data_IF_804363498997
#
_entry.id   IF_804363498997
#
_cell.length_a   1.000
_cell.length_b   1.000
_cell.length_c   1.000
_cell.angle_alpha   90.00
_cell.angle_beta   90.00
_cell.angle_gamma   90.00
#
_symmetry.space_group_name_H-M   'P 1'
#
loop_
_entity.id
_entity.type
_entity.pdbx_description
1 polymer ?
#
# COMPACT_ATOMS: atom_id res chain seq x y z
N UNK A 1 31.82 -58.53 56.30
CA UNK A 1 32.56 -58.23 55.41
C UNK A 1 31.14 -58.54 54.31
N UNK A 2 31.28 -57.39 53.79
CA UNK A 2 30.03 -57.50 52.70
C UNK A 2 30.71 -57.01 51.31
N UNK A 3 30.77 -57.65 50.51
CA UNK A 3 31.26 -56.91 48.86
C UNK A 3 30.03 -56.22 47.64
N UNK A 4 30.25 -54.92 47.83
CA UNK A 4 29.43 -54.12 47.15
C UNK A 4 30.00 -54.47 45.64
N UNK A 5 29.26 -54.77 44.53
CA UNK A 5 29.03 -54.97 43.40
C UNK A 5 28.28 -54.00 42.82
N UNK A 6 29.89 -52.95 42.11
CA UNK A 6 29.12 -52.14 40.85
C UNK A 6 28.44 -52.44 39.76
N UNK A 7 27.80 -52.34 39.44
CA UNK A 7 26.77 -52.50 38.16
C UNK A 7 26.82 -51.22 37.28
N UNK A 8 27.64 -51.52 36.24
CA UNK A 8 28.26 -50.24 35.06
C UNK A 8 26.71 -50.46 34.16
N UNK A 9 26.35 -48.94 34.57
CA UNK A 9 25.27 -49.16 33.13
C UNK A 9 25.40 -48.31 31.85
N UNK A 10 25.84 -48.96 30.85
CA UNK A 10 26.16 -48.44 29.32
C UNK A 10 24.99 -48.17 29.15
N UNK A 11 24.52 -47.00 28.67
CA UNK A 11 24.00 -45.80 28.63
C UNK A 11 24.39 -45.37 26.86
N UNK A 12 23.38 -46.50 26.03
CA UNK A 12 23.64 -46.46 24.57
C UNK A 12 22.65 -44.72 24.17
N UNK A 13 23.67 -44.10 23.79
CA UNK A 13 22.84 -42.78 23.33
C UNK A 13 22.45 -42.95 21.82
N UNK A 14 21.43 -43.54 21.26
CA UNK A 14 20.92 -43.06 19.88
C UNK A 14 20.50 -41.57 19.34
N UNK A 15 21.78 -41.28 19.22
CA UNK A 15 21.65 -39.84 18.10
C UNK A 15 20.99 -40.61 16.61
N UNK A 16 19.65 -39.92 17.06
CA UNK A 16 19.11 -39.53 15.46
C UNK A 16 19.55 -38.61 14.86
N UNK A 17 19.96 -38.94 14.13
CA UNK A 17 20.27 -37.95 12.74
C UNK A 17 18.94 -37.09 12.46
N UNK A 18 18.15 -36.05 12.23
CA UNK A 18 17.52 -35.58 11.86
C UNK A 18 18.15 -34.90 10.80
N UNK A 19 17.91 -35.91 9.74
CA UNK A 19 18.33 -35.06 8.52
C UNK A 19 17.36 -33.75 8.18
N UNK A 20 17.13 -32.95 8.40
CA UNK A 20 16.23 -32.03 8.19
C UNK A 20 16.11 -31.77 6.32
N UNK A 21 15.59 -32.02 5.96
CA UNK A 21 15.11 -31.67 4.43
C UNK A 21 14.61 -30.42 4.51
N UNK A 22 15.43 -29.78 4.46
CA UNK A 22 15.30 -27.93 4.10
C UNK A 22 14.85 -28.10 2.66
N UNK A 23 13.39 -28.20 2.65
CA UNK A 23 12.96 -27.59 1.80
C UNK A 23 12.92 -26.39 1.34
N UNK A 24 13.52 -25.85 0.82
CA UNK A 24 13.60 -24.46 0.12
C UNK A 24 13.02 -24.24 -0.93
N UNK A 25 11.14 -24.01 -0.39
CA UNK A 25 10.34 -23.74 -1.18
C UNK A 25 10.74 -22.80 -2.29
N UNK A 26 11.35 -22.76 -3.42
CA UNK A 26 11.86 -21.91 -4.58
C UNK A 26 9.98 -20.82 -4.71
N UNK A 27 10.28 -19.49 -3.57
CA UNK A 27 9.92 -18.58 -3.76
C UNK A 27 9.94 -17.88 -5.08
N UNK A 28 10.00 -18.41 -6.23
CA UNK A 28 9.54 -17.81 -7.42
C UNK A 28 8.32 -17.41 -7.41
N UNK A 29 8.10 -16.17 -7.09
CA UNK A 29 6.52 -14.94 -7.10
C UNK A 29 6.72 -15.44 -8.35
N UNK A 30 5.10 -14.73 -8.75
CA UNK A 30 5.17 -14.71 -10.00
C UNK A 30 5.65 -13.44 -10.90
N UNK A 31 6.50 -13.89 -11.94
CA UNK A 31 7.13 -13.10 -12.71
C UNK A 31 6.90 -11.34 -12.67
N UNK A 32 7.84 -10.35 -11.82
CA UNK A 32 7.17 -9.28 -12.15
C UNK A 32 6.98 -8.66 -14.00
N UNK A 33 5.98 -8.52 -13.85
CA UNK A 33 5.63 -8.15 -15.60
C UNK A 33 6.42 -7.07 -16.16
N UNK A 34 7.07 -7.71 -17.45
CA UNK A 34 8.56 -7.23 -17.60
C UNK A 34 8.43 -5.99 -18.31
N UNK A 35 6.89 -5.42 -18.72
CA UNK A 35 6.42 -4.01 -19.47
C UNK A 35 6.53 -2.72 -18.15
N UNK A 36 5.90 -3.43 -16.74
CA UNK A 36 6.04 -2.15 -15.79
C UNK A 36 7.78 -1.87 -15.58
N UNK A 37 8.78 -3.29 -15.85
CA UNK A 37 9.76 -3.15 -15.17
C UNK A 37 10.51 -2.17 -16.00
N UNK A 38 10.27 -2.04 -17.27
CA UNK A 38 10.60 -1.35 -18.53
C UNK A 38 10.02 -0.17 -18.49
N UNK A 39 9.05 0.44 -17.78
CA UNK A 39 8.29 1.61 -17.82
C UNK A 39 8.57 2.11 -16.30
N UNK A 40 9.21 1.25 -15.44
CA UNK A 40 9.91 1.79 -13.95
C UNK A 40 11.12 2.36 -14.66
N UNK A 41 11.82 1.83 -15.16
CA UNK A 41 12.98 1.98 -15.83
C UNK A 41 13.60 3.68 -16.80
N UNK A 42 12.21 3.17 -17.74
CA UNK A 42 12.30 4.31 -18.36
C UNK A 42 12.04 5.68 -17.60
N UNK A 43 10.48 5.43 -16.67
CA UNK A 43 10.79 6.68 -15.28
C UNK A 43 12.13 6.56 -14.42
N UNK A 44 12.95 5.78 -14.27
CA UNK A 44 13.99 6.29 -13.78
C UNK A 44 14.77 6.93 -14.63
N UNK A 45 14.87 6.26 -15.88
CA UNK A 45 16.18 6.89 -16.53
C UNK A 45 16.00 8.28 -17.28
N UNK A 46 14.50 8.69 -17.24
CA UNK A 46 14.56 9.99 -17.59
C UNK A 46 14.38 10.99 -15.83
N UNK A 47 14.68 10.04 -14.91
CA UNK A 47 14.77 10.82 -13.34
C UNK A 47 15.97 11.12 -13.14
N UNK A 48 16.97 10.34 -13.62
CA UNK A 48 18.40 10.23 -13.09
C UNK A 48 19.00 11.68 -13.14
N UNK A 49 18.66 12.50 -14.08
CA UNK A 49 19.06 13.69 -13.81
C UNK A 49 17.90 15.09 -13.13
N UNK A 50 17.00 14.28 -11.71
CA UNK A 50 16.42 15.03 -11.02
C UNK A 50 16.18 14.39 -9.59
N UNK A 51 16.78 14.86 -8.59
CA UNK A 51 16.67 14.61 -7.52
C UNK A 51 15.43 14.27 -6.77
N UNK A 52 14.41 14.19 -7.60
CA UNK A 52 12.73 13.87 -7.46
C UNK A 52 12.24 12.68 -7.61
N UNK A 53 13.19 11.90 -8.62
CA UNK A 53 12.56 10.61 -8.61
C UNK A 53 11.74 9.32 -7.28
N UNK A 54 11.24 8.07 -7.92
CA UNK A 54 10.69 7.26 -6.82
C UNK A 54 11.23 7.97 -5.35
N UNK A 55 9.99 8.66 -4.70
CA UNK A 55 10.36 8.85 -3.17
C UNK A 55 9.74 7.62 -2.46
N UNK A 56 10.85 6.98 -2.11
CA UNK A 56 10.86 5.47 -1.41
C UNK A 56 10.31 5.19 -0.09
N UNK A 57 10.70 6.80 0.34
CA UNK A 57 11.29 7.32 2.01
C UNK A 57 10.06 7.79 2.62
N UNK A 58 9.17 8.20 1.67
CA UNK A 58 8.30 8.94 2.74
C UNK A 58 7.80 9.08 4.24
N UNK A 59 7.84 9.54 4.63
CA UNK A 59 8.31 9.70 6.29
C UNK A 59 6.22 9.54 6.92
N UNK A 60 5.56 9.74 8.08
CA UNK A 60 4.53 9.65 8.24
C UNK A 60 3.93 11.20 8.33
N UNK A 61 5.10 11.96 8.34
CA UNK A 61 4.47 13.30 8.33
C UNK A 61 4.37 13.74 6.88
N UNK A 62 5.07 13.18 6.13
CA UNK A 62 4.45 13.31 4.49
C UNK A 62 3.23 12.79 4.25
N UNK A 63 2.35 11.32 4.52
CA UNK A 63 1.38 11.04 4.47
C UNK A 63 0.33 11.68 5.46
N UNK A 64 0.04 12.29 6.15
CA UNK A 64 -0.41 13.98 7.52
C UNK A 64 -0.23 14.59 5.90
N UNK A 65 0.55 15.58 5.36
CA UNK A 65 0.62 16.36 5.02
C UNK A 65 -0.36 16.15 3.65
N UNK A 66 -0.16 15.02 2.60
CA UNK A 66 -0.64 14.50 1.41
C UNK A 66 -2.51 13.80 1.60
N UNK A 67 -2.29 12.92 2.60
CA UNK A 67 -3.75 12.39 2.22
C UNK A 67 -4.96 13.25 3.20
N UNK A 68 -6.09 12.92 3.16
CA UNK A 68 -6.97 13.66 3.41
C UNK A 68 -6.98 14.23 5.30
N UNK A 69 -7.72 14.90 5.70
CA UNK A 69 -6.78 15.43 7.12
C UNK A 69 -7.71 14.38 7.91
N UNK A 70 -8.62 13.34 7.88
CA UNK A 70 -9.16 12.37 8.37
C UNK A 70 -8.19 11.79 8.71
N UNK A 71 -7.29 11.39 8.38
CA UNK A 71 -5.83 9.91 8.31
C UNK A 71 -5.64 10.24 9.50
N UNK A 72 -4.74 11.04 9.91
CA UNK A 72 -3.98 10.96 11.02
C UNK A 72 -4.75 10.84 12.63
N UNK A 73 -5.87 11.13 12.44
CA UNK A 73 -7.31 11.02 13.32
C UNK A 73 -7.12 9.74 13.34
N UNK A 74 -7.38 8.70 11.96
CA UNK A 74 -8.00 7.50 12.00
C UNK A 74 -6.84 6.70 12.02
N UNK A 75 -5.72 6.87 12.30
CA UNK A 75 -4.57 6.34 12.55
C UNK A 75 -4.41 6.15 14.42
N UNK A 76 -4.74 7.59 15.00
CA UNK A 76 -4.66 7.87 16.57
C UNK A 76 -5.56 7.07 17.13
N UNK A 77 -6.80 6.49 16.14
CA UNK A 77 -7.54 5.61 17.20
C UNK A 77 -7.81 4.14 17.00
N UNK A 78 -6.07 3.65 15.94
CA UNK A 78 -6.02 2.53 16.24
C UNK A 78 -5.85 1.96 16.94
N UNK A 79 -6.30 1.08 17.69
CA UNK A 79 -6.31 0.42 18.91
C UNK A 79 -5.10 -1.22 18.73
N UNK A 80 -4.73 -2.02 19.96
CA UNK A 80 -3.90 -2.96 19.46
C UNK A 80 -4.49 -4.33 18.81
N UNK A 81 -5.80 -4.15 18.75
CA UNK A 81 -6.72 -5.53 17.98
C UNK A 81 -6.80 -4.87 16.14
N UNK A 82 -6.40 -3.70 16.00
CA UNK A 82 -6.77 -3.20 14.89
C UNK A 82 -5.09 -3.00 13.57
N UNK A 83 -5.77 -2.84 12.01
CA UNK A 83 -4.44 -3.28 11.60
C UNK A 83 -4.74 -2.07 10.40
N UNK A 84 -2.97 -1.58 10.11
CA UNK A 84 -3.21 -0.58 9.33
C UNK A 84 -2.60 -1.45 7.95
N UNK A 85 -3.04 -0.85 6.62
CA UNK A 85 -2.32 -1.12 5.37
C UNK A 85 -1.50 -0.29 4.86
N UNK A 86 -0.33 -0.62 4.16
CA UNK A 86 0.06 0.69 3.31
C UNK A 86 0.58 0.06 1.82
N UNK A 87 -0.11 0.44 1.55
CA UNK A 87 0.09 0.16 -0.47
C UNK A 87 0.91 0.71 -1.22
N UNK A 88 2.40 0.17 -1.40
CA UNK A 88 3.46 0.99 -2.19
C UNK A 88 3.98 1.84 -1.03
N UNK A 89 4.69 0.76 0.14
CA UNK A 89 5.25 1.71 1.13
C UNK A 89 6.54 2.23 1.61
N UNK A 90 7.08 1.53 -0.04
CA UNK A 90 8.42 1.81 0.32
C UNK A 90 9.14 1.13 0.75
N UNK A 91 10.11 2.23 1.43
CA UNK A 91 10.64 1.48 2.93
C UNK A 91 10.08 1.11 4.04
N UNK A 92 8.95 1.44 3.98
CA UNK A 92 8.06 1.73 4.91
C UNK A 92 8.44 2.27 6.19
N UNK A 93 9.06 3.48 5.83
CA UNK A 93 9.47 4.76 7.01
C UNK A 93 7.78 5.11 7.48
N UNK A 94 7.10 4.92 7.03
CA UNK A 94 5.83 5.92 7.63
C UNK A 94 5.26 5.12 8.71
N UNK A 95 5.72 3.59 8.33
CA UNK A 95 5.23 2.38 9.35
C UNK A 95 6.00 2.32 10.38
N UNK A 96 7.41 2.49 9.74
CA UNK A 96 8.57 2.85 11.40
C UNK A 96 8.13 4.36 11.98
N UNK A 97 7.97 5.32 11.31
CA UNK A 97 7.66 6.62 12.36
C UNK A 97 6.37 6.17 13.18
N UNK A 98 5.64 5.71 12.98
CA UNK A 98 4.36 5.42 13.58
C UNK A 98 4.28 4.88 15.17
N UNK A 99 5.39 3.90 15.29
CA UNK A 99 5.72 3.18 16.62
C UNK A 99 7.36 3.95 16.86
N UNK A 100 7.90 4.43 16.93
CA UNK A 100 9.25 5.56 17.04
C UNK A 100 9.28 6.87 17.03
N UNK A 101 8.25 7.73 16.25
CA UNK A 101 7.89 8.96 16.41
C UNK A 101 6.72 9.44 17.06
N UNK A 102 6.93 10.84 17.86
CA UNK A 102 5.06 11.07 18.48
C UNK A 102 5.29 12.59 16.98
N UNK A 103 4.33 12.14 15.93
CA UNK A 103 3.61 12.98 14.71
C UNK A 103 2.72 14.09 15.78
N UNK A 104 2.37 15.37 14.68
CA UNK A 104 0.79 16.08 14.99
C UNK A 104 0.24 15.43 13.81
N UNK A 105 -0.97 15.15 14.10
CA UNK A 105 -1.87 14.36 13.20
C UNK A 105 -2.84 15.65 12.54
N UNK A 106 -2.47 16.80 12.52
CA UNK A 106 -2.79 17.62 11.77
C UNK A 106 -4.25 18.19 12.79
N UNK A 107 -4.53 17.82 14.38
CA UNK A 107 -5.54 18.53 15.10
C UNK A 107 -5.11 19.34 16.13
N UNK A 108 -3.87 19.27 16.48
CA UNK A 108 -2.74 20.02 17.26
C UNK A 108 -2.65 19.36 18.84
N UNK A 109 -3.58 18.03 18.72
CA UNK A 109 -3.66 17.60 20.11
C UNK A 109 -3.40 16.07 19.91
N UNK A 110 -3.71 15.55 18.98
CA UNK A 110 -3.73 14.29 18.83
C UNK A 110 -2.43 13.53 18.26
N UNK A 111 -1.50 12.79 18.81
CA UNK A 111 -0.24 12.30 18.50
C UNK A 111 -0.56 10.73 19.03
N UNK A 112 0.33 10.42 17.68
CA UNK A 112 0.72 9.12 17.82
C UNK A 112 1.62 8.71 18.81
N UNK A 113 1.14 7.76 19.57
CA UNK A 113 1.97 7.80 21.01
C UNK A 113 2.78 5.84 20.74
N UNK A 114 3.89 6.30 20.86
CA UNK A 114 4.75 5.18 20.69
C UNK A 114 3.98 4.00 21.27
N UNK A 115 4.20 2.59 20.88
CA UNK A 115 3.56 1.09 21.42
C UNK A 115 1.94 1.28 21.88
N UNK A 116 1.11 2.71 20.33
CA UNK A 116 -0.44 1.86 20.88
C UNK A 116 -0.67 1.15 19.80
N UNK A 117 -0.02 0.17 18.96
CA UNK A 117 -0.32 -0.95 18.86
C UNK A 117 -0.98 -1.74 17.99
N UNK A 118 -1.27 -0.71 17.28
CA UNK A 118 -2.15 -1.37 15.66
C UNK A 118 -0.88 -1.96 15.30
N UNK A 119 -1.49 -3.47 14.53
CA UNK A 119 -0.64 -4.00 13.71
C UNK A 119 0.19 -3.37 12.10
N UNK A 120 0.41 -3.10 11.83
CA UNK A 120 1.16 -2.81 10.38
C UNK A 120 1.48 -3.97 9.26
N UNK A 121 0.95 -3.52 8.13
CA UNK A 121 1.75 -4.11 7.13
C UNK A 121 2.14 -3.18 5.78
N UNK A 122 3.04 -3.54 5.56
CA UNK A 122 3.58 -2.55 4.45
C UNK A 122 3.70 -3.59 3.09
N UNK A 123 3.29 -3.43 1.44
CA UNK A 123 3.38 -3.78 0.43
C UNK A 123 4.13 -3.14 -0.29
N UNK A 124 5.33 -3.58 -1.00
CA UNK A 124 6.45 -2.97 -1.90
C UNK A 124 6.17 -3.98 -3.38
N UNK A 125 6.59 -3.72 -4.29
CA UNK A 125 6.72 -4.81 -5.33
C UNK A 125 8.09 -5.24 -5.40
N UNK A 126 8.98 -4.78 -4.44
CA UNK A 126 10.48 -5.03 -4.06
C UNK A 126 10.58 -4.92 -2.80
N UNK A 127 12.07 -5.24 -2.37
CA UNK A 127 12.06 -5.10 -1.17
C UNK A 127 13.18 -4.15 -0.82
N UNK A 128 12.05 -3.50 0.07
CA UNK A 128 13.14 -2.02 -0.32
C UNK A 128 13.59 -1.63 1.74
N UNK A 129 13.48 -2.58 2.55
CA UNK A 129 13.86 -2.66 3.50
C UNK A 129 15.29 -2.16 4.02
N UNK A 130 15.23 -1.25 5.10
CA UNK A 130 16.74 -0.56 5.49
C UNK A 130 16.65 -1.39 6.34
N UNK A 131 18.08 -0.88 7.09
CA UNK A 131 18.68 -1.48 7.98
C UNK A 131 17.69 -1.42 9.24
N UNK A 132 16.99 -0.03 9.46
CA UNK A 132 16.58 0.62 10.40
C UNK A 132 14.98 -0.19 10.29
N UNK A 133 14.29 -0.89 9.22
CA UNK A 133 13.22 -1.79 9.68
C UNK A 133 13.31 -2.99 10.56
N UNK A 134 14.75 -3.42 10.04
CA UNK A 134 15.03 -4.61 11.03
C UNK A 134 15.40 -4.34 12.29
N UNK A 135 15.26 -3.25 12.89
CA UNK A 135 15.92 -2.45 14.38
C UNK A 135 14.73 -2.00 14.95
N UNK A 136 13.51 -1.65 13.61
CA UNK A 136 12.33 -1.37 14.37
C UNK A 136 11.43 -2.78 14.69
N UNK A 137 11.22 -3.82 13.61
CA UNK A 137 10.98 -4.56 13.78
C UNK A 137 11.10 -5.39 15.10
N UNK A 138 12.69 -5.52 15.37
CA UNK A 138 13.34 -6.26 16.89
C UNK A 138 12.80 -5.56 18.12
N UNK A 139 12.24 -4.25 17.54
CA UNK A 139 12.33 -3.42 18.91
C UNK A 139 10.74 -3.75 19.45
N UNK A 140 9.77 -4.11 18.59
CA UNK A 140 8.32 -4.67 18.88
C UNK A 140 7.80 -5.52 19.17
N UNK A 141 6.94 -6.46 19.38
CA UNK A 141 6.01 -7.27 19.46
C UNK A 141 6.19 -8.26 18.16
N UNK A 142 5.72 -9.56 18.36
CA UNK A 142 6.52 -10.06 17.24
C UNK A 142 5.24 -10.37 16.35
N UNK A 143 5.53 -10.40 14.80
CA UNK A 143 4.39 -9.63 14.11
C UNK A 143 4.08 -8.08 13.93
N UNK A 144 4.23 -7.41 14.89
CA UNK A 144 3.35 -6.28 14.82
C UNK A 144 3.49 -5.19 13.48
N UNK A 145 5.17 -5.43 12.91
CA UNK A 145 5.14 -4.83 11.75
C UNK A 145 5.28 -6.61 11.19
N UNK A 146 4.91 -6.10 9.87
CA UNK A 146 5.00 -6.80 8.42
C UNK A 146 5.58 -6.27 7.15
N UNK A 147 6.43 -6.94 6.27
CA UNK A 147 6.50 -6.30 5.15
C UNK A 147 6.59 -7.61 4.10
N UNK A 148 5.54 -7.18 3.45
CA UNK A 148 5.35 -8.13 2.03
C UNK A 148 5.57 -7.49 0.63
N UNK A 149 6.46 -8.34 -0.27
CA UNK A 149 7.47 -7.86 -1.30
C UNK A 149 7.41 -8.80 -2.81
N UNK A 150 7.83 -8.68 -3.65
CA UNK A 150 7.99 -8.97 -4.97
C UNK A 150 6.40 -9.99 -5.33
N UNK A 151 5.47 -9.44 -4.78
CA UNK A 151 4.05 -9.78 -5.69
C UNK A 151 3.38 -8.34 -5.31
N UNK A 152 2.33 -7.89 -6.08
CA UNK A 152 1.49 -6.75 -6.35
C UNK A 152 0.45 -7.42 -5.77
N UNK A 153 -0.47 -6.16 -5.17
CA UNK A 153 -1.17 -6.32 -4.43
C UNK A 153 -3.12 -7.50 -4.95
N UNK A 154 -3.08 -7.36 -6.33
CA UNK A 154 -3.91 -8.37 -6.98
C UNK A 154 -3.23 -10.03 -6.44
N UNK A 155 -2.44 -10.07 -6.79
CA UNK A 155 -1.53 -11.25 -6.38
C UNK A 155 -1.73 -12.30 -5.05
N UNK A 156 -1.84 -11.12 -3.79
CA UNK A 156 -2.14 -11.85 -2.51
C UNK A 156 -3.58 -11.93 -2.32
N UNK A 157 -3.86 -12.90 -1.98
CA UNK A 157 -4.93 -13.45 -1.12
C UNK A 157 -6.03 -12.44 -0.53
N UNK A 158 -7.19 -12.37 -0.22
CA UNK A 158 -7.66 -11.80 0.90
C UNK A 158 -7.43 -12.33 2.39
N UNK A 159 -7.22 -13.62 2.65
CA UNK A 159 -6.98 -14.64 3.80
C UNK A 159 -5.66 -14.45 3.76
N UNK A 160 -4.60 -14.09 2.76
CA UNK A 160 -3.30 -13.99 3.56
C UNK A 160 -3.12 -12.71 4.04
N UNK A 161 -3.65 -11.85 3.32
CA UNK A 161 -3.40 -10.22 4.25
C UNK A 161 -4.72 -10.23 5.05
N UNK A 162 -5.84 -10.32 5.33
CA UNK A 162 -6.99 -10.23 5.77
C UNK A 162 -7.42 -8.95 6.30
N UNK A 163 -8.28 -8.16 7.42
CA UNK A 163 -8.90 -7.34 7.22
C UNK A 163 -8.13 -6.10 8.14
N UNK A 164 -8.31 -4.63 7.22
CA UNK A 164 -7.95 -3.77 8.22
C UNK A 164 -8.78 -2.51 8.43
N UNK A 165 -8.67 -2.02 8.91
CA UNK A 165 -9.43 -0.57 10.25
C UNK A 165 -8.88 0.58 9.21
N UNK A 166 -7.62 0.88 8.91
CA UNK A 166 -6.92 1.83 7.86
C UNK A 166 -6.05 1.41 6.61
N UNK A 167 -6.90 1.47 5.42
CA UNK A 167 -5.44 0.97 4.25
C UNK A 167 -5.22 2.43 3.77
N UNK A 168 -3.90 2.99 3.60
CA UNK A 168 -3.21 4.00 2.58
C UNK A 168 -2.35 3.52 1.22
N UNK A 169 -2.72 4.05 0.81
CA UNK A 169 -2.39 4.03 -1.00
C UNK A 169 -1.44 5.20 -1.25
N UNK A 170 -0.26 6.01 -0.97
CA UNK A 170 0.39 7.35 -1.50
C UNK A 170 1.52 7.24 -2.39
N UNK A 171 0.50 7.29 -3.53
CA UNK A 171 0.92 6.99 -4.96
C UNK A 171 1.64 5.59 -5.34
N UNK A 172 0.95 4.39 -4.92
CA UNK A 172 1.09 3.48 -4.89
C UNK A 172 0.36 2.63 -6.27
N UNK A 173 -0.56 1.81 -5.81
CA UNK A 173 -0.82 0.81 -6.78
C UNK A 173 -2.24 1.48 -7.48
N UNK A 174 -2.85 2.33 -6.81
CA UNK A 174 -4.02 3.09 -7.28
C UNK A 174 -3.69 3.95 -8.11
N UNK A 175 -2.25 5.14 -8.12
CA UNK A 175 -2.20 5.66 -9.06
C UNK A 175 -1.35 4.82 -10.29
N UNK A 176 -1.41 3.95 -10.28
CA UNK A 176 -0.56 2.55 -11.47
C UNK A 176 -1.02 1.22 -12.29
N UNK A 177 -2.15 1.30 -11.25
CA UNK A 177 -3.04 -0.01 -11.49
C UNK A 177 -3.39 0.24 -13.18
N UNK A 178 -2.91 -0.74 -14.14
CA UNK A 178 -4.15 -1.03 -15.05
C UNK A 178 -5.45 -1.28 -15.03
N UNK A 179 -5.78 -2.20 -13.66
CA UNK A 179 -7.02 -2.76 -13.92
C UNK A 179 -7.20 -1.89 -12.31
N UNK A 180 -7.72 -0.66 -12.40
CA UNK A 180 -8.32 -0.08 -11.51
C UNK A 180 -9.70 -0.20 -10.74
N UNK A 181 -10.65 -0.75 -10.74
CA UNK A 181 -11.91 -1.03 -10.36
C UNK A 181 -11.69 -2.43 -9.56
N UNK A 182 -11.05 -3.87 -10.26
CA UNK A 182 -10.40 -4.35 -9.41
C UNK A 182 -9.20 -4.18 -8.43
N UNK A 183 -8.79 -3.43 -8.35
CA UNK A 183 -7.89 -2.99 -7.55
C UNK A 183 -8.66 -2.21 -6.34
N UNK A 184 -9.37 -1.38 -6.59
CA UNK A 184 -10.63 -0.76 -5.77
C UNK A 184 -11.30 -2.03 -5.05
N UNK A 185 -11.79 -2.76 -5.73
CA UNK A 185 -12.67 -3.97 -5.11
C UNK A 185 -11.90 -4.54 -4.33
N UNK A 186 -10.71 -5.27 -4.77
CA UNK A 186 -9.96 -5.85 -3.61
C UNK A 186 -9.61 -4.94 -2.72
N UNK A 187 -9.23 -3.33 -2.03
CA UNK A 187 -8.98 -3.05 -1.33
C UNK A 187 -10.30 -2.80 -0.07
N UNK A 188 -11.82 -2.26 -0.90
CA UNK A 188 -12.81 -2.12 0.17
C UNK A 188 -12.93 -3.93 0.74
N UNK A 189 -13.02 -5.05 -0.03
CA UNK A 189 -12.83 -6.41 0.19
C UNK A 189 -11.73 -6.51 1.36
N UNK A 190 -10.84 -5.61 1.61
CA UNK A 190 -9.68 -6.30 2.77
C UNK A 190 -9.90 -5.12 4.14
N UNK A 191 -10.90 -3.66 3.45
CA UNK A 191 -11.26 -3.03 4.36
C UNK A 191 -12.54 -4.14 5.69
N UNK A 192 -12.51 -3.92 7.27
CA UNK A 192 -13.26 -4.24 7.96
C UNK A 192 -14.72 -3.07 7.43
N UNK A 193 -15.56 -3.26 8.36
CA UNK A 193 -16.93 -2.45 8.42
C UNK A 193 -16.55 -1.47 9.37
N UNK A 194 -16.95 -0.08 8.91
CA UNK A 194 -16.13 0.94 8.81
C UNK A 194 -14.60 1.60 9.30
N UNK A 195 -14.12 0.83 8.36
CA UNK A 195 -12.73 0.72 7.76
C UNK A 195 -12.52 2.09 7.27
N UNK A 196 -11.44 2.74 6.68
CA UNK A 196 -11.51 3.88 5.37
C UNK A 196 -10.16 3.27 4.62
N UNK A 197 -10.10 4.00 3.31
CA UNK A 197 -8.98 3.93 2.73
C UNK A 197 -8.70 5.50 2.22
N UNK A 198 -7.31 5.78 2.46
CA UNK A 198 -7.11 7.23 1.88
C UNK A 198 -5.71 6.90 0.77
N UNK A 199 -6.29 7.78 0.14
CA UNK A 199 -5.52 7.36 -1.18
C UNK A 199 -5.44 8.99 -1.97
N UNK A 200 -4.65 9.36 -3.18
CA UNK A 200 -4.68 10.35 -3.92
C UNK A 200 -3.97 9.70 -5.60
N UNK A 201 -4.47 10.98 -6.51
CA UNK A 201 -3.92 10.98 -7.91
C UNK A 201 -3.72 12.14 -8.12
N UNK A 202 -2.14 12.46 -8.49
CA UNK A 202 -1.38 13.41 -9.01
C UNK A 202 -1.43 13.68 -10.10
N UNK A 203 -2.78 13.04 -11.42
CA UNK A 203 -2.62 12.96 -12.47
C UNK A 203 -4.15 14.01 -12.97
N UNK A 204 -4.18 14.86 -12.51
CA UNK A 204 -5.51 16.00 -12.43
C UNK A 204 -5.39 17.02 -13.48
N UNK A 205 -5.64 16.96 -14.81
CA UNK A 205 -6.00 17.98 -15.81
C UNK A 205 -6.22 19.58 -14.73
N UNK A 206 -5.10 20.20 -14.88
CA UNK A 206 -5.37 21.19 -14.73
C UNK A 206 -6.53 22.52 -15.07
N UNK A 207 -7.39 23.15 -14.80
CA UNK A 207 -8.36 23.45 -15.57
C UNK A 207 -7.51 25.43 -16.68
N UNK A 208 -8.03 24.24 -18.20
CA UNK A 208 -7.41 25.39 -19.19
C UNK A 208 -6.66 24.48 -20.23
N UNK A 209 -6.99 22.90 -20.05
CA UNK A 209 -6.55 21.99 -21.07
C UNK A 209 -5.22 21.67 -21.60
N UNK A 210 -4.27 22.00 -20.92
CA UNK A 210 -2.73 22.32 -21.47
C UNK A 210 -2.02 21.26 -20.34
N UNK A 211 -2.29 19.63 -20.11
CA UNK A 211 -1.58 19.03 -19.35
C UNK A 211 -0.56 19.06 -19.63
N UNK A 212 0.12 19.86 -19.59
CA UNK A 212 1.73 19.63 -19.51
C UNK A 212 2.07 18.76 -18.27
N UNK A 213 3.22 17.69 -18.56
CA UNK A 213 3.59 17.17 -17.18
C UNK A 213 4.28 17.95 -16.83
N UNK A 214 4.12 17.64 -15.54
CA UNK A 214 4.85 18.95 -14.70
C UNK A 214 6.04 18.03 -14.15
N UNK A 215 6.04 17.34 -14.39
CA UNK A 215 7.34 15.97 -14.14
C UNK A 215 7.46 15.08 -14.75
N UNK A 216 8.72 14.46 -15.43
CA UNK A 216 8.48 13.22 -15.90
C UNK A 216 8.11 12.10 -15.27
N UNK A 217 8.33 12.32 -13.88
CA UNK A 217 7.83 11.07 -13.24
C UNK A 217 6.12 10.86 -12.30
N UNK A 218 5.34 11.82 -12.81
CA UNK A 218 4.08 12.36 -12.84
C UNK A 218 3.60 10.40 -13.23
N UNK A 219 2.39 9.83 -11.93
CA UNK A 219 1.53 9.48 -12.14
C UNK A 219 1.01 9.34 -13.64
N UNK A 220 0.87 8.19 -14.19
CA UNK A 220 -0.28 8.11 -15.36
C UNK A 220 -1.70 8.87 -15.37
N UNK A 221 -1.80 10.02 -16.10
CA UNK A 221 -3.28 10.48 -16.44
C UNK A 221 -4.43 9.25 -16.31
N UNK A 222 -5.44 9.39 -15.55
CA UNK A 222 -6.36 8.81 -15.56
C UNK A 222 -7.64 9.50 -16.33
N UNK A 223 -8.11 8.65 -16.87
CA UNK A 223 -9.34 8.98 -17.84
C UNK A 223 -10.43 7.93 -17.80
N UNK A 224 -11.99 8.10 -17.42
CA UNK A 224 -12.63 7.12 -17.28
C UNK A 224 -13.65 7.47 -18.64
N UNK A 225 -14.50 6.93 -19.18
CA UNK A 225 -15.19 7.18 -20.08
C UNK A 225 -16.78 6.82 -20.31
N UNK A 226 -17.40 7.15 -20.63
CA UNK A 226 -18.72 6.12 -21.01
C UNK A 226 -18.79 5.59 -22.11
N UNK A 227 -19.85 4.87 -22.96
CA UNK A 227 -19.95 4.45 -23.97
C UNK A 227 -19.85 5.32 -25.02
N UNK A 228 -20.74 6.59 -24.67
CA UNK A 228 -21.35 7.08 -25.37
C UNK A 228 -20.13 8.58 -25.27
N UNK A 229 -18.99 8.35 -25.18
CA UNK A 229 -17.67 9.44 -24.67
C UNK A 229 -17.20 10.32 -24.00
N UNK A 230 -19.05 10.04 -23.05
CA UNK A 230 -18.75 11.33 -21.75
C UNK A 230 -17.52 10.79 -20.88
N UNK A 231 -17.23 12.16 -20.05
CA UNK A 231 -15.82 11.89 -19.28
C UNK A 231 -16.92 11.50 -18.13
N UNK A 232 -16.27 10.61 -17.07
CA UNK A 232 -16.53 10.54 -15.43
C UNK A 232 -15.12 10.70 -14.80
N UNK A 233 -15.66 11.62 -13.57
CA UNK A 233 -14.50 11.92 -12.90
C UNK A 233 -14.29 11.03 -11.87
N UNK A 234 -12.77 10.43 -11.82
CA UNK A 234 -12.63 9.31 -10.75
C UNK A 234 -13.42 9.47 -9.24
N UNK A 235 -13.38 10.54 -9.22
CA UNK A 235 -14.30 11.03 -7.67
C UNK A 235 -16.13 10.35 -7.98
N UNK A 236 -16.45 10.71 -9.33
CA UNK A 236 -17.82 10.35 -9.12
C UNK A 236 -17.88 8.95 -9.23
N UNK A 237 -16.81 8.63 -9.78
CA UNK A 237 -16.58 7.30 -10.17
C UNK A 237 -16.98 6.01 -8.82
N UNK A 238 -15.75 7.06 -8.12
CA UNK A 238 -15.85 5.78 -6.57
C UNK A 238 -17.05 6.38 -5.85
N UNK A 239 -17.56 7.85 -5.61
CA UNK A 239 -18.90 8.07 -5.20
C UNK A 239 -19.65 7.12 -5.62
N UNK A 240 -20.10 6.00 -6.67
CA UNK A 240 -20.96 5.42 -7.17
C UNK A 240 -21.01 4.18 -6.89
N UNK A 241 -19.71 3.50 -6.17
CA UNK A 241 -19.50 1.98 -5.47
C UNK A 241 -20.60 2.15 -4.33
N UNK A 242 -21.17 1.18 -4.33
CA UNK A 242 -22.27 0.93 -2.84
C UNK A 242 -21.00 0.79 -1.90
N UNK A 243 -22.43 1.10 -0.78
CA UNK A 243 -21.66 0.72 0.66
C UNK A 243 -20.43 1.65 1.14
N UNK A 244 -20.47 2.78 0.23
CA UNK A 244 -19.03 3.47 0.69
C UNK A 244 -19.24 5.23 1.06
N UNK A 245 -18.95 5.47 1.75
CA UNK A 245 -19.13 7.41 1.38
C UNK A 245 -17.31 7.61 1.49
N UNK A 246 -17.73 8.88 0.03
CA UNK A 246 -16.52 9.04 -0.26
C UNK A 246 -16.43 10.68 -0.65
N UNK A 247 -15.03 10.81 0.04
CA UNK A 247 -15.10 12.30 -0.21
C UNK A 247 -14.03 12.96 -1.03
N UNK A 248 -13.81 13.52 -1.71
CA UNK A 248 -13.00 13.92 -2.68
C UNK A 248 -12.39 15.75 -2.56
N UNK A 249 -11.10 15.75 -2.61
CA UNK A 249 -10.59 17.27 -2.59
C UNK A 249 -9.49 17.56 -2.83
N UNK A 250 -9.30 18.45 -4.53
CA UNK A 250 -8.55 18.94 -5.69
C UNK A 250 -7.75 19.87 -4.24
N UNK A 251 -6.41 19.56 -4.56
CA UNK A 251 -5.06 20.27 -3.72
C UNK A 251 -4.22 20.87 -4.98
N UNK A 252 -4.92 21.75 -5.46
CA UNK A 252 -4.43 23.04 -6.11
C UNK A 252 -2.49 23.78 -5.42
N UNK A 253 -2.49 23.49 -4.05
CA UNK A 253 -1.01 24.04 -3.41
C UNK A 253 -0.55 23.31 -3.83
N UNK A 254 -0.45 21.97 -4.12
CA UNK A 254 0.86 20.84 -4.70
C UNK A 254 1.17 21.02 -6.02
N UNK A 255 2.05 20.80 -6.63
CA UNK A 255 2.48 20.84 -8.28
C UNK A 255 3.02 19.68 -8.43
N UNK A 256 2.55 18.92 -9.42
CA UNK A 256 0.92 19.11 -10.29
C UNK A 256 0.36 19.37 -9.14
N UNK A 257 -0.95 19.49 -9.14
CA UNK A 257 -2.05 19.50 -8.66
C UNK A 257 -2.40 17.73 -7.95
N UNK A 258 -3.10 17.48 -6.58
CA UNK A 258 -3.30 16.21 -6.88
C UNK A 258 -5.13 16.13 -6.07
N UNK A 259 -5.87 15.00 -6.51
CA UNK A 259 -7.01 15.15 -5.88
C UNK A 259 -6.80 14.17 -4.91
N UNK A 260 -6.85 14.41 -3.32
CA UNK A 260 -7.21 13.40 -2.40
C UNK A 260 -8.41 12.81 -1.99
N UNK A 261 -8.36 11.56 -2.05
CA UNK A 261 -9.48 10.31 -1.80
C UNK A 261 -9.88 9.81 -0.24
N UNK A 262 -10.68 10.12 0.68
CA UNK A 262 -11.26 9.25 1.67
C UNK A 262 -12.33 8.39 1.34
N UNK A 263 -12.29 7.00 1.10
CA UNK A 263 -13.63 5.99 0.90
C UNK A 263 -13.70 5.39 2.12
N UNK A 264 -14.62 5.57 2.96
CA UNK A 264 -15.06 4.64 4.39
C UNK A 264 -15.91 3.94 3.61
N UNK A 265 -15.98 2.94 4.63
CA UNK A 265 -16.84 1.52 4.50
C UNK A 265 -18.18 1.73 5.56
N UNK A 266 -19.13 1.63 4.62
CA UNK A 266 -20.10 1.61 5.31
C UNK A 266 -21.51 0.61 5.59
N UNK A 267 -20.84 -0.65 4.50
CA UNK A 267 -21.45 -1.75 4.94
C UNK A 267 -20.99 -3.05 3.96
N UNK A 268 -21.42 -4.37 4.58
CA UNK A 268 -20.53 -5.01 3.64
C UNK A 268 -20.44 -5.95 2.19
N UNK A 269 -21.57 -5.21 1.43
CA UNK A 269 -22.48 -5.24 0.40
C UNK A 269 -21.68 -4.54 -1.05
N UNK A 270 -20.20 -4.14 -0.68
CA UNK A 270 -19.59 -3.31 -1.79
C UNK A 270 -19.92 -3.99 -2.77
N UNK A 271 -20.13 -3.16 -3.95
CA UNK A 271 -20.49 -3.33 -5.34
C UNK A 271 -19.62 -2.38 -5.93
N UNK A 272 -18.33 -2.64 -6.82
CA UNK A 272 -17.52 -1.36 -7.61
C UNK A 272 -18.14 -1.83 -8.82
N UNK A 273 -18.38 -0.39 -9.43
CA UNK A 273 -18.46 -0.26 -10.91
C UNK A 273 -17.04 -1.01 -12.05
N UNK A 274 -17.55 -1.77 -12.67
CA UNK A 274 -16.54 -2.02 -13.62
C UNK A 274 -16.04 -1.34 -14.61
N UNK A 275 -14.33 -1.24 -14.92
CA UNK A 275 -13.79 -0.08 -15.66
C UNK A 275 -12.97 -1.79 -16.65
N UNK A 276 -13.32 -1.12 -18.07
CA UNK A 276 -12.81 -1.99 -18.88
C UNK A 276 -11.48 -1.41 -19.42
N UNK A 277 -10.19 -1.68 -19.12
CA UNK A 277 -9.24 -0.97 -19.47
C UNK A 277 -9.23 -0.73 -21.08
N UNK A 278 -8.97 0.36 -22.04
CA UNK A 278 -9.31 1.10 -23.02
C UNK A 278 -7.38 1.03 -23.35
N UNK A 279 -6.76 1.90 -22.95
CA UNK A 279 -5.36 1.84 -23.20
C UNK A 279 -4.26 2.03 -21.27
N UNK A 280 -3.12 1.75 -21.94
CA UNK A 280 -2.27 1.64 -20.36
C UNK A 280 -0.61 2.21 -21.26
N UNK A 281 -0.13 3.38 -20.71
CA UNK A 281 0.80 3.53 -20.83
C UNK A 281 1.25 4.39 -22.54
N UNK A 282 0.53 4.61 -22.95
CA UNK A 282 0.41 5.22 -24.06
C UNK A 282 0.55 6.78 -23.67
N UNK A 283 1.30 7.74 -24.82
CA UNK A 283 1.21 8.83 -24.55
C UNK A 283 2.38 9.72 -23.97
N UNK A 284 2.56 10.96 -23.74
CA UNK A 284 3.26 11.50 -23.02
C UNK A 284 2.75 12.90 -22.51
N UNK A 285 2.53 12.77 -21.28
CA UNK A 285 2.79 12.27 -20.17
C UNK A 285 1.84 10.69 -20.69
N UNK A 286 2.31 9.45 -19.87
CA UNK A 286 1.14 8.67 -20.46
C UNK A 286 0.33 8.27 -19.56
N UNK A 287 -0.65 8.04 -19.97
CA UNK A 287 -2.31 7.67 -19.56
C UNK A 287 -2.66 6.64 -19.66
N UNK A 288 -3.92 5.99 -18.32
CA UNK A 288 -4.35 4.72 -18.14
C UNK A 288 -6.13 5.36 -18.71
N UNK A 289 -6.74 4.75 -19.38
CA UNK A 289 -7.84 5.12 -19.71
C UNK A 289 -8.54 3.87 -19.57
N UNK A 290 -9.82 4.46 -19.37
CA UNK A 290 -10.91 2.69 -19.24
C UNK A 290 -12.13 3.15 -19.69
N UNK A 291 -13.04 2.35 -19.56
CA UNK A 291 -14.71 2.62 -20.25
C UNK A 291 -15.40 2.08 -18.87
N UNK A 292 -15.78 2.75 -18.38
CA UNK A 292 -17.14 2.49 -16.99
C UNK A 292 -18.57 1.75 -18.46
N UNK A 293 -18.62 0.36 -17.47
CA UNK A 293 -19.27 -0.75 -18.25
C UNK A 293 -20.31 -0.39 -17.09
N UNK A 294 -21.53 -0.50 -17.72
CA UNK A 294 -23.50 -0.55 -17.10
C UNK A 294 -23.29 -1.92 -16.72
#
# INVERSE_FOLDING_TARGET
MKTFGIRMFVLLLLQTLWLGTSCSADISGPKIDEEMLKQERILKSEGENRPEGYVINRSLSDYIDALPPGFGRALAKLGPNDRWLDIGAGEGRAIMDYYTRSEDLGDGETRVRRGTKARAVAISIEDRRQPRWYQTAASLETNQIQYFFNKRMRDYSLDELGKFQVITDLLGGFSYTDQLSSFTDKVLKLLDLKGSFYTLLQDVKAEGGTNKPFYANSPYLTEITTADGSEVKVCSWLKSISCVEVSCELRTDWKPPVEIYHVHKVCSAVTVPPLERISYGAGTPPERRFLLKK
#
